data_IF_753098685427
#
_entry.id   IF_753098685427
#
_cell.length_a   1.000
_cell.length_b   1.000
_cell.length_c   1.000
_cell.angle_alpha   90.00
_cell.angle_beta   90.00
_cell.angle_gamma   90.00
#
_symmetry.space_group_name_H-M   'P 1'
#
loop_
_entity.id
_entity.type
_entity.pdbx_description
1 polymer ?
#
# COMPACT_ATOMS: atom_id res chain seq x y z
N UNK A 1 -50.13 -33.78 71.15
CA UNK A 1 -49.02 -33.78 71.10
C UNK A 1 -48.55 -33.74 69.80
N UNK A 2 -47.59 -33.03 69.76
CA UNK A 2 -46.12 -32.74 67.98
C UNK A 2 -45.45 -34.05 68.54
N UNK A 3 -45.15 -34.65 67.22
CA UNK A 3 -43.89 -33.78 66.19
C UNK A 3 -43.93 -34.98 65.26
N UNK A 4 -43.45 -34.37 64.22
CA UNK A 4 -43.01 -34.17 62.61
C UNK A 4 -42.62 -35.69 62.00
N UNK A 5 -42.35 -35.55 60.43
CA UNK A 5 -41.82 -36.13 59.80
C UNK A 5 -42.52 -35.92 58.16
N UNK A 6 -42.10 -35.76 56.69
CA UNK A 6 -40.96 -35.33 56.89
C UNK A 6 -41.14 -34.92 55.05
N UNK A 7 -40.23 -34.02 53.97
CA UNK A 7 -39.98 -33.45 52.83
C UNK A 7 -39.51 -34.83 52.16
N UNK A 8 -40.59 -35.44 50.86
CA UNK A 8 -40.19 -35.85 50.27
C UNK A 8 -40.74 -35.45 48.61
N UNK A 9 -39.62 -34.44 48.21
CA UNK A 9 -40.39 -33.64 46.64
C UNK A 9 -40.03 -35.41 45.41
N UNK A 10 -40.89 -35.96 45.31
CA UNK A 10 -41.68 -36.75 44.07
C UNK A 10 -41.46 -35.86 43.35
N UNK A 11 -39.90 -36.00 42.05
CA UNK A 11 -39.89 -35.59 40.49
C UNK A 11 -41.76 -35.61 40.27
N UNK A 12 -42.48 -35.05 39.93
CA UNK A 12 -43.48 -35.41 38.97
C UNK A 12 -43.40 -35.56 37.61
N UNK A 13 -42.96 -36.98 37.17
CA UNK A 13 -43.29 -36.74 35.43
C UNK A 13 -44.31 -36.63 34.73
N UNK A 14 -44.25 -34.79 34.32
CA UNK A 14 -45.22 -34.61 33.57
C UNK A 14 -45.26 -35.62 32.18
N UNK A 15 -45.40 -36.35 32.13
CA UNK A 15 -45.71 -37.44 30.70
C UNK A 15 -46.47 -36.97 30.27
N UNK A 16 -45.99 -35.88 28.60
CA UNK A 16 -46.34 -35.11 27.73
C UNK A 16 -46.54 -36.02 26.89
N UNK A 17 -48.30 -36.62 26.75
CA UNK A 17 -48.15 -37.44 25.56
C UNK A 17 -48.00 -37.07 23.99
N UNK A 18 -47.80 -38.09 23.56
CA UNK A 18 -48.18 -37.90 21.61
C UNK A 18 -48.93 -37.27 21.00
N UNK A 19 -48.65 -36.08 20.34
CA UNK A 19 -49.53 -35.65 19.92
C UNK A 19 -48.65 -33.97 19.01
N UNK A 20 -48.23 -34.41 17.96
CA UNK A 20 -47.62 -33.20 17.07
C UNK A 20 -46.14 -34.22 15.81
N UNK A 21 -47.46 -35.19 15.22
CA UNK A 21 -46.55 -35.22 13.72
C UNK A 21 -45.98 -33.98 12.96
N UNK A 22 -45.14 -33.26 12.74
CA UNK A 22 -44.95 -32.73 11.73
C UNK A 22 -44.84 -33.43 10.67
N UNK A 23 -46.17 -33.78 9.22
CA UNK A 23 -46.02 -33.79 8.24
C UNK A 23 -46.01 -32.25 8.04
N UNK A 24 -44.69 -32.20 7.73
CA UNK A 24 -44.37 -30.77 7.51
C UNK A 24 -42.95 -30.17 7.40
N UNK A 25 -42.03 -31.48 7.40
CA UNK A 25 -40.38 -30.73 6.91
C UNK A 25 -40.05 -31.66 6.09
N UNK A 26 -40.67 -32.19 5.45
CA UNK A 26 -40.14 -33.05 4.01
C UNK A 26 -39.50 -32.50 2.40
N UNK A 27 -39.95 -31.41 2.85
CA UNK A 27 -39.72 -30.43 1.37
C UNK A 27 -38.47 -29.43 1.87
N UNK A 28 -37.48 -29.48 2.24
CA UNK A 28 -36.26 -28.90 2.34
C UNK A 28 -35.04 -29.42 2.73
N UNK A 29 -35.09 -31.09 1.47
CA UNK A 29 -33.86 -32.16 1.55
C UNK A 29 -32.94 -31.07 0.91
N UNK A 30 -33.23 -30.32 0.35
CA UNK A 30 -31.47 -29.43 -0.12
C UNK A 30 -31.04 -28.25 0.24
N UNK A 31 -31.74 -27.51 0.95
CA UNK A 31 -30.76 -25.98 1.27
C UNK A 31 -30.81 -26.24 2.83
N UNK A 32 -30.36 -25.66 3.37
CA UNK A 32 -29.24 -25.45 4.80
C UNK A 32 -30.10 -26.71 6.18
N UNK A 33 -28.53 -27.48 6.68
CA UNK A 33 -28.47 -28.67 7.71
C UNK A 33 -27.92 -27.91 8.63
N UNK A 34 -27.92 -26.36 8.83
CA UNK A 34 -27.40 -25.79 10.35
C UNK A 34 -27.84 -25.85 11.15
N UNK A 35 -29.19 -26.03 11.40
CA UNK A 35 -29.79 -26.48 13.20
C UNK A 35 -29.35 -27.53 13.67
N UNK A 36 -29.25 -27.71 14.51
CA UNK A 36 -29.38 -28.65 15.58
C UNK A 36 -30.14 -28.56 16.17
N UNK A 37 -30.83 -29.88 16.06
CA UNK A 37 -32.55 -30.05 16.87
C UNK A 37 -31.60 -30.53 18.28
N UNK A 38 -32.51 -29.59 19.12
CA UNK A 38 -32.67 -29.35 20.98
C UNK A 38 -32.47 -30.39 21.94
N UNK A 39 -30.72 -29.95 21.15
CA UNK A 39 -29.75 -30.84 22.46
C UNK A 39 -29.95 -30.06 23.39
N UNK A 40 -30.45 -30.49 24.84
CA UNK A 40 -30.44 -29.49 25.82
C UNK A 40 -28.83 -29.60 26.90
N UNK A 41 -29.00 -28.08 26.86
CA UNK A 41 -27.26 -27.65 27.22
C UNK A 41 -27.41 -27.85 28.79
N UNK A 42 -26.16 -28.68 29.16
CA UNK A 42 -25.54 -29.65 30.17
C UNK A 42 -24.42 -28.24 30.64
N UNK A 43 -23.99 -28.49 32.53
CA UNK A 43 -22.94 -27.16 32.94
C UNK A 43 -22.10 -28.08 32.60
N UNK A 44 -20.95 -27.67 31.54
CA UNK A 44 -20.11 -28.56 31.10
C UNK A 44 -19.54 -28.21 29.60
N UNK A 45 -20.45 -28.25 28.59
CA UNK A 45 -20.69 -28.33 27.27
C UNK A 45 -21.36 -27.27 26.88
N UNK A 46 -21.22 -26.37 26.36
CA UNK A 46 -21.61 -25.64 25.69
C UNK A 46 -22.36 -25.33 24.54
N UNK A 47 -23.64 -25.00 23.85
CA UNK A 47 -23.83 -24.86 22.43
C UNK A 47 -22.78 -25.00 21.74
N UNK A 48 -21.83 -24.35 21.78
CA UNK A 48 -20.54 -24.30 20.78
C UNK A 48 -19.86 -25.52 20.56
N UNK A 49 -19.83 -26.66 21.58
CA UNK A 49 -19.11 -27.86 21.30
C UNK A 49 -20.10 -28.98 20.75
N UNK A 50 -21.25 -29.03 21.63
CA UNK A 50 -22.50 -29.76 20.95
C UNK A 50 -22.44 -29.85 19.60
N UNK A 51 -22.68 -28.38 19.20
CA UNK A 51 -23.52 -28.58 17.83
C UNK A 51 -21.71 -28.57 16.84
N UNK A 52 -20.56 -28.79 17.31
CA UNK A 52 -19.71 -28.67 16.52
C UNK A 52 -19.14 -30.60 16.47
N UNK A 53 -19.86 -30.90 17.84
CA UNK A 53 -20.00 -32.32 17.67
C UNK A 53 -20.84 -32.97 16.86
N UNK A 54 -21.82 -32.45 16.46
CA UNK A 54 -23.16 -32.67 16.15
C UNK A 54 -22.33 -32.76 14.58
N UNK A 55 -22.07 -31.64 13.98
CA UNK A 55 -21.38 -31.99 13.13
C UNK A 55 -20.32 -32.62 12.27
N UNK A 56 -19.38 -32.47 13.07
CA UNK A 56 -18.17 -33.93 12.60
C UNK A 56 -19.16 -35.27 12.70
N UNK A 57 -20.15 -35.56 13.91
CA UNK A 57 -20.31 -36.91 13.83
C UNK A 57 -21.24 -37.21 12.69
N UNK A 58 -22.18 -36.26 12.11
CA UNK A 58 -23.02 -36.37 10.66
C UNK A 58 -22.11 -36.03 9.72
N UNK A 59 -20.88 -35.40 9.18
CA UNK A 59 -19.89 -35.55 8.48
C UNK A 59 -19.48 -37.46 8.42
N UNK A 60 -19.05 -37.81 9.60
CA UNK A 60 -18.38 -38.90 9.71
C UNK A 60 -19.44 -40.25 9.62
N UNK A 61 -20.22 -40.18 9.87
CA UNK A 61 -21.76 -40.99 9.62
C UNK A 61 -21.98 -40.85 8.17
N UNK A 62 -21.55 -39.97 7.56
CA UNK A 62 -21.83 -39.42 6.01
C UNK A 62 -20.88 -40.50 4.94
N UNK A 63 -19.25 -40.42 5.47
CA UNK A 63 -18.11 -40.86 4.98
C UNK A 63 -18.25 -42.12 5.70
N UNK A 64 -18.62 -42.97 6.54
CA UNK A 64 -18.88 -44.25 6.87
C UNK A 64 -19.44 -44.89 5.84
N UNK A 65 -20.85 -44.09 5.66
CA UNK A 65 -21.84 -45.03 4.52
C UNK A 65 -21.41 -44.80 3.36
N UNK A 66 -21.01 -43.83 2.60
CA UNK A 66 -20.04 -43.84 1.67
C UNK A 66 -19.05 -45.09 1.49
N UNK A 67 -18.60 -45.55 2.60
CA UNK A 67 -17.57 -47.00 2.43
C UNK A 67 -18.36 -48.06 1.92
N UNK A 68 -19.76 -48.56 2.03
CA UNK A 68 -19.93 -50.05 1.95
C UNK A 68 -19.91 -50.40 0.55
N UNK A 69 -19.50 -51.73 0.78
CA UNK A 69 -19.55 -52.33 -0.91
C UNK A 69 -20.73 -51.58 -2.48
N UNK A 70 -21.97 -51.64 -1.22
CA UNK A 70 -23.02 -51.34 -2.42
C UNK A 70 -23.47 -50.16 -2.33
N UNK A 71 -22.95 -49.07 -1.59
CA UNK A 71 -22.88 -47.49 -2.25
C UNK A 71 -22.44 -46.94 -3.55
N UNK A 72 -23.10 -46.54 -4.18
CA UNK A 72 -23.09 -45.99 -5.38
C UNK A 72 -22.13 -44.62 -5.68
N UNK A 73 -21.19 -44.29 -4.54
CA UNK A 73 -20.25 -43.32 -4.62
C UNK A 73 -18.77 -44.07 -4.03
N UNK A 74 -17.67 -43.86 -4.86
CA UNK A 74 -16.70 -44.40 -4.79
C UNK A 74 -15.72 -43.51 -3.15
N UNK A 75 -14.69 -44.27 -2.93
CA UNK A 75 -13.74 -43.47 -2.13
C UNK A 75 -13.31 -42.08 -2.33
N UNK A 76 -13.28 -40.75 -2.07
CA UNK A 76 -12.45 -39.80 -2.18
C UNK A 76 -11.68 -39.33 -1.06
N UNK A 77 -11.18 -39.12 -1.48
CA UNK A 77 -9.77 -39.22 -0.43
C UNK A 77 -10.27 -37.67 -0.10
N UNK A 78 -10.20 -37.16 1.38
CA UNK A 78 -10.44 -36.30 2.03
C UNK A 78 -9.67 -35.92 3.60
N UNK A 79 -9.01 -34.63 4.14
CA UNK A 79 -8.76 -34.45 5.38
C UNK A 79 -9.56 -35.17 6.38
N UNK A 80 -10.98 -34.80 6.53
CA UNK A 80 -12.52 -35.14 7.03
C UNK A 80 -12.39 -36.40 7.09
N UNK A 81 -11.96 -37.53 6.75
CA UNK A 81 -11.79 -38.88 6.72
C UNK A 81 -11.76 -39.15 8.33
N UNK A 82 -12.17 -40.20 8.92
CA UNK A 82 -11.61 -41.12 10.29
C UNK A 82 -10.63 -42.23 9.78
N UNK A 83 -10.63 -42.45 8.61
CA UNK A 83 -9.73 -44.01 8.40
C UNK A 83 -8.03 -42.85 8.04
N UNK A 84 -7.32 -43.25 8.41
CA UNK A 84 -5.45 -42.79 7.79
C UNK A 84 -5.52 -42.92 6.63
N UNK A 85 -5.38 -43.69 6.05
CA UNK A 85 -5.29 -44.24 4.70
C UNK A 85 -5.70 -42.95 3.64
N UNK A 86 -6.73 -42.90 4.25
CA UNK A 86 -7.88 -41.68 3.02
C UNK A 86 -7.06 -40.54 3.48
N UNK A 87 -7.10 -40.10 4.37
CA UNK A 87 -5.99 -38.86 4.89
C UNK A 87 -4.99 -39.14 4.20
N UNK A 88 -3.83 -39.78 4.27
CA UNK A 88 -2.91 -39.68 3.99
C UNK A 88 -2.28 -40.29 2.19
N UNK A 89 -3.56 -40.36 1.76
CA UNK A 89 -3.69 -40.67 0.05
C UNK A 89 -3.88 -38.44 -0.57
N UNK A 90 -4.91 -38.07 0.44
CA UNK A 90 -5.42 -37.29 0.35
C UNK A 90 -3.96 -36.33 0.34
N UNK A 91 -3.50 -36.29 1.16
CA UNK A 91 -2.34 -35.71 1.80
C UNK A 91 -1.13 -35.89 0.49
N UNK A 92 -1.13 -36.89 0.28
CA UNK A 92 -0.01 -37.20 -1.01
C UNK A 92 -0.16 -36.81 -2.57
N UNK A 93 -1.70 -37.08 -3.48
CA UNK A 93 -2.32 -36.58 -4.01
C UNK A 93 -2.57 -35.03 -4.00
N UNK A 94 -2.47 -34.05 -2.78
CA UNK A 94 -2.26 -32.96 -2.66
C UNK A 94 -1.25 -32.34 -2.91
N UNK A 95 -0.20 -32.71 -2.23
CA UNK A 95 1.47 -32.78 -2.39
C UNK A 95 1.73 -33.25 -3.96
N UNK A 96 1.65 -33.83 -4.92
CA UNK A 96 2.35 -34.67 -5.74
C UNK A 96 1.03 -32.94 -6.53
N UNK A 97 0.22 -32.93 -6.48
CA UNK A 97 -0.89 -31.81 -7.63
C UNK A 97 0.55 -30.43 -7.75
N UNK A 98 0.57 -29.90 -6.31
CA UNK A 98 1.91 -28.51 -6.03
C UNK A 98 2.94 -28.94 -6.74
N UNK A 99 3.76 -30.08 -6.63
CA UNK A 99 4.93 -30.68 -7.21
C UNK A 99 4.92 -30.78 -8.79
N UNK A 100 3.80 -30.88 -9.09
CA UNK A 100 3.90 -30.81 -11.10
C UNK A 100 2.97 -30.23 -11.47
N UNK A 101 2.77 -28.76 -10.61
CA UNK A 101 2.27 -27.66 -11.03
C UNK A 101 3.43 -27.05 -11.49
N UNK A 102 2.78 -26.56 -13.30
CA UNK A 102 3.66 -25.77 -14.13
C UNK A 102 3.77 -24.83 -13.90
N UNK A 103 5.28 -24.60 -13.84
CA UNK A 103 5.79 -22.82 -13.97
C UNK A 103 5.38 -22.10 -15.40
N UNK A 104 4.85 -21.47 -15.35
CA UNK A 104 4.71 -20.49 -16.57
C UNK A 104 5.06 -19.11 -16.32
N UNK A 105 6.11 -18.44 -17.09
CA UNK A 105 6.53 -17.15 -16.61
C UNK A 105 6.26 -16.97 -18.15
N UNK A 106 5.56 -15.81 -18.38
CA UNK A 106 5.12 -15.18 -19.46
C UNK A 106 6.28 -13.64 -19.47
N UNK A 107 7.08 -13.79 -20.69
CA UNK A 107 7.59 -12.57 -20.84
C UNK A 107 7.16 -11.65 -21.76
N UNK A 108 6.79 -10.63 -21.41
CA UNK A 108 6.12 -9.59 -22.33
C UNK A 108 6.70 -8.81 -23.14
N UNK A 109 8.21 -9.66 -23.69
CA UNK A 109 9.19 -8.88 -24.04
C UNK A 109 9.31 -9.57 -25.38
N UNK A 110 8.59 -8.38 -26.42
CA UNK A 110 8.85 -9.08 -28.11
C UNK A 110 10.14 -8.33 -28.47
N UNK A 111 11.08 -9.22 -28.62
CA UNK A 111 12.04 -8.87 -29.06
C UNK A 111 12.16 -8.22 -30.51
N UNK A 112 11.18 -8.18 -30.97
CA UNK A 112 11.07 -7.82 -32.39
C UNK A 112 10.27 -6.32 -32.34
N UNK A 113 9.27 -6.11 -31.66
CA UNK A 113 9.02 -4.92 -31.14
C UNK A 113 9.98 -3.96 -30.93
N UNK A 114 11.02 -4.41 -29.68
CA UNK A 114 12.31 -3.71 -29.48
C UNK A 114 13.07 -3.39 -30.33
N UNK A 115 13.49 -4.25 -31.17
CA UNK A 115 14.31 -3.74 -32.16
C UNK A 115 13.41 -3.00 -33.22
N UNK A 116 12.49 -2.64 -33.56
CA UNK A 116 11.87 -1.88 -34.48
C UNK A 116 11.61 -0.38 -33.65
N UNK A 117 11.53 -0.86 -32.10
CA UNK A 117 11.40 0.69 -31.93
C UNK A 117 12.86 1.50 -31.41
N UNK A 118 13.86 0.55 -31.64
CA UNK A 118 15.39 1.27 -31.33
C UNK A 118 15.24 1.94 -32.71
N UNK A 119 15.49 1.41 -33.70
CA UNK A 119 15.51 1.68 -35.17
C UNK A 119 14.74 3.24 -35.31
N UNK A 120 13.41 2.85 -35.12
CA UNK A 120 12.13 4.21 -35.42
C UNK A 120 13.17 5.35 -34.38
N UNK A 121 13.49 5.02 -32.77
CA UNK A 121 14.39 5.87 -32.60
C UNK A 121 15.48 6.49 -33.42
N UNK A 122 16.66 5.47 -33.62
CA UNK A 122 17.83 6.22 -34.34
C UNK A 122 17.17 6.98 -35.41
N UNK A 123 16.75 6.95 -36.18
CA UNK A 123 15.97 7.44 -37.48
C UNK A 123 15.15 9.17 -36.91
N UNK A 124 14.69 8.75 -35.91
CA UNK A 124 14.51 10.44 -35.40
C UNK A 124 15.29 10.97 -34.84
N UNK A 125 16.57 10.87 -34.21
CA UNK A 125 18.01 11.48 -34.11
C UNK A 125 18.38 12.06 -35.21
N UNK A 126 18.69 11.37 -36.34
CA UNK A 126 18.97 11.16 -37.66
C UNK A 126 18.25 12.36 -38.30
N UNK A 127 17.09 12.29 -38.40
CA UNK A 127 15.86 13.33 -38.36
C UNK A 127 16.23 14.60 -37.64
N UNK A 128 17.00 14.56 -36.78
CA UNK A 128 16.87 15.72 -35.93
C UNK A 128 18.38 16.98 -36.24
N UNK A 129 19.17 15.55 -36.29
CA UNK A 129 20.32 16.35 -37.17
C UNK A 129 20.38 16.87 -38.23
N UNK A 130 18.85 16.69 -39.29
CA UNK A 130 19.25 17.43 -40.59
C UNK A 130 18.80 18.79 -40.21
N UNK A 131 17.71 19.07 -39.08
CA UNK A 131 17.56 20.72 -38.59
C UNK A 131 18.27 21.81 -37.43
N UNK A 132 19.45 20.89 -37.76
CA UNK A 132 20.74 21.62 -37.27
C UNK A 132 20.86 22.73 -38.18
N UNK A 133 21.28 23.95 -37.81
CA UNK A 133 22.28 24.73 -38.07
C UNK A 133 23.54 24.92 -38.60
N UNK A 134 23.70 24.22 -39.77
CA UNK A 134 24.70 24.02 -40.88
C UNK A 134 25.78 25.37 -41.35
N UNK A 135 25.21 26.31 -41.06
CA UNK A 135 25.82 27.67 -41.49
C UNK A 135 26.93 28.25 -40.62
N UNK A 136 26.98 28.00 -39.24
CA UNK A 136 27.63 28.27 -38.59
C UNK A 136 27.91 29.72 -37.75
N UNK A 137 26.12 30.19 -37.91
CA UNK A 137 26.11 31.46 -37.91
C UNK A 137 25.77 31.68 -36.50
N UNK A 138 24.67 30.47 -36.24
CA UNK A 138 24.08 31.08 -34.29
C UNK A 138 25.03 29.94 -33.80
N UNK A 139 25.81 30.41 -32.60
CA UNK A 139 26.57 30.21 -31.82
C UNK A 139 25.69 28.62 -30.72
N UNK A 140 26.11 27.68 -30.66
CA UNK A 140 25.55 26.07 -30.30
C UNK A 140 25.37 26.60 -28.86
N UNK A 141 23.94 26.88 -27.63
CA UNK A 141 24.16 27.00 -26.71
C UNK A 141 24.41 25.68 -26.04
N UNK A 142 25.71 25.91 -25.02
CA UNK A 142 26.27 24.75 -24.70
C UNK A 142 25.69 24.04 -23.42
N UNK A 143 24.41 24.70 -23.05
CA UNK A 143 23.48 24.86 -21.71
C UNK A 143 22.45 25.52 -21.34
N UNK A 144 21.17 24.55 -21.66
CA UNK A 144 19.96 25.39 -21.25
C UNK A 144 19.94 25.74 -19.78
N UNK A 145 19.61 26.54 -19.74
CA UNK A 145 19.37 27.05 -18.51
C UNK A 145 17.32 26.90 -17.70
N UNK A 146 17.19 25.55 -17.32
CA UNK A 146 16.48 25.25 -16.85
C UNK A 146 15.11 26.14 -16.46
N UNK A 147 14.35 26.46 -15.86
CA UNK A 147 13.26 26.98 -15.23
C UNK A 147 13.97 26.56 -13.73
N UNK A 148 14.16 27.00 -13.11
CA UNK A 148 14.54 26.61 -11.53
C UNK A 148 13.30 26.84 -10.90
N UNK A 149 13.19 26.03 -9.13
CA UNK A 149 11.87 26.84 -8.58
C UNK A 149 12.30 27.79 -7.93
N UNK A 150 11.65 29.05 -7.49
CA UNK A 150 12.21 30.13 -7.09
C UNK A 150 12.89 30.42 -5.55
N UNK A 151 12.73 29.12 -4.62
CA UNK A 151 13.50 29.04 -3.72
C UNK A 151 14.91 28.57 -4.17
N UNK A 152 15.03 27.75 -5.34
CA UNK A 152 16.40 27.38 -5.45
C UNK A 152 17.10 28.53 -6.18
N UNK A 153 16.77 29.47 -6.59
CA UNK A 153 17.03 30.63 -7.20
C UNK A 153 17.82 31.75 -6.20
N UNK A 154 16.36 31.75 -5.65
CA UNK A 154 16.44 32.81 -4.82
C UNK A 154 16.16 32.67 -3.18
N UNK A 155 17.34 31.93 -2.55
CA UNK A 155 16.77 31.90 -0.93
C UNK A 155 16.77 32.65 -0.46
N UNK A 156 15.86 32.40 0.58
CA UNK A 156 15.08 33.32 1.69
C UNK A 156 16.33 34.18 2.37
N UNK A 157 15.79 35.36 2.50
CA UNK A 157 17.76 35.75 3.24
C UNK A 157 18.13 35.49 4.52
N UNK A 158 16.87 34.78 5.35
CA UNK A 158 17.62 33.86 6.92
C UNK A 158 18.44 32.66 6.25
N UNK A 159 18.36 32.24 4.98
CA UNK A 159 19.47 31.06 5.10
C UNK A 159 20.90 31.62 4.21
N UNK A 160 20.81 32.56 4.13
CA UNK A 160 22.28 33.55 3.53
C UNK A 160 23.41 32.58 4.61
N UNK A 161 24.53 32.01 3.67
CA UNK A 161 25.51 31.95 4.42
C UNK A 161 26.13 32.72 4.74
N UNK A 162 27.01 32.49 6.32
CA UNK A 162 27.81 33.64 6.42
C UNK A 162 28.57 34.34 5.46
N UNK A 163 28.17 35.96 5.12
CA UNK A 163 29.15 36.17 4.28
C UNK A 163 30.38 36.72 4.84
N UNK A 164 31.60 36.07 3.76
CA UNK A 164 32.85 36.41 3.89
C UNK A 164 33.42 37.86 4.73
N UNK A 165 34.67 38.03 5.48
CA UNK A 165 34.91 38.96 5.88
C UNK A 165 35.22 39.53 5.05
N UNK A 166 35.28 39.88 3.62
CA UNK A 166 35.45 41.05 2.66
C UNK A 166 33.88 41.54 2.47
N UNK A 167 33.09 40.76 2.36
CA UNK A 167 31.99 41.17 1.73
C UNK A 167 31.38 42.23 2.90
N UNK A 168 31.46 41.23 4.31
CA UNK A 168 30.94 42.55 5.05
C UNK A 168 31.64 43.41 5.24
N UNK A 169 33.13 43.51 4.72
CA UNK A 169 33.98 44.89 5.24
C UNK A 169 33.49 46.03 3.87
N UNK A 170 32.68 45.43 2.92
CA UNK A 170 32.33 46.59 1.74
C UNK A 170 31.05 47.07 2.11
N UNK A 171 29.98 45.81 3.21
CA UNK A 171 29.01 46.23 3.25
C UNK A 171 28.86 47.17 4.02
N UNK A 172 29.74 47.45 5.45
CA UNK A 172 30.10 47.93 6.67
C UNK A 172 30.18 49.43 5.80
N UNK A 173 31.71 49.71 4.55
CA UNK A 173 31.59 50.83 4.22
C UNK A 173 30.32 51.77 2.95
N UNK A 174 29.55 51.18 2.64
CA UNK A 174 28.52 51.25 1.60
C UNK A 174 27.19 51.64 2.34
N UNK A 175 27.11 50.86 4.30
CA UNK A 175 26.29 51.82 5.00
C UNK A 175 25.93 53.22 5.10
N UNK A 176 24.87 53.46 5.26
CA UNK A 176 24.81 54.88 5.13
C UNK A 176 25.02 56.03 6.31
N UNK A 177 25.60 55.11 7.55
CA UNK A 177 26.11 55.58 8.48
C UNK A 177 27.20 55.50 8.16
N UNK A 178 28.49 55.23 7.44
CA UNK A 178 29.83 55.11 7.25
C UNK A 178 29.96 55.82 5.72
N UNK A 179 28.76 56.49 4.87
CA UNK A 179 29.37 57.04 3.85
C UNK A 179 29.94 58.01 4.37
N UNK A 180 31.13 58.44 3.24
CA UNK A 180 32.15 59.84 3.71
C UNK A 180 31.16 60.63 3.30
N UNK A 181 30.81 61.57 4.18
CA UNK A 181 29.98 62.85 3.80
C UNK A 181 31.02 63.83 3.09
N UNK A 182 32.27 63.28 2.59
CA UNK A 182 33.23 63.84 1.97
C UNK A 182 33.81 63.90 1.18
N UNK A 183 34.43 64.22 0.07
CA UNK A 183 35.90 63.83 -0.54
C UNK A 183 36.91 64.52 -0.40
N UNK A 184 38.09 63.68 -0.41
CA UNK A 184 39.13 63.75 0.03
C UNK A 184 40.05 64.29 -1.38
N UNK A 185 40.66 65.37 -2.10
CA UNK A 185 41.66 65.88 -2.97
C UNK A 185 42.62 64.85 -2.84
N UNK A 186 44.10 64.49 -3.34
CA UNK A 186 45.24 64.35 -3.34
C UNK A 186 45.93 65.32 -2.55
N UNK A 187 45.21 66.45 -2.76
CA UNK A 187 45.96 67.81 -2.59
C UNK A 187 45.67 68.03 -0.52
N UNK A 188 44.77 66.91 0.03
CA UNK A 188 44.31 67.00 1.11
C UNK A 188 42.93 68.00 1.68
N UNK A 189 42.76 68.71 0.46
CA UNK A 189 41.25 69.37 0.59
C UNK A 189 40.30 68.44 0.35
N UNK A 190 39.17 68.90 1.75
CA UNK A 190 38.06 68.07 1.65
C UNK A 190 36.95 69.21 1.33
N UNK A 191 35.83 68.53 0.14
CA UNK A 191 34.97 68.47 -0.45
C UNK A 191 33.68 68.49 -0.10
N UNK A 192 32.70 68.98 0.18
CA UNK A 192 30.99 68.62 0.96
C UNK A 192 30.41 68.33 -0.17
N UNK A 193 29.91 67.44 0.04
CA UNK A 193 28.50 66.58 -0.70
C UNK A 193 28.37 67.48 -1.44
N UNK A 194 27.83 68.96 -1.26
CA UNK A 194 27.23 69.56 -1.90
C UNK A 194 27.80 70.38 -3.50
N UNK A 195 28.90 70.61 -2.93
CA UNK A 195 30.24 71.23 -3.91
C UNK A 195 30.40 69.79 -4.72
N UNK A 196 30.39 68.80 -4.21
CA UNK A 196 30.63 67.85 -5.33
C UNK A 196 29.77 67.53 -6.47
N UNK A 197 28.20 67.79 -5.77
CA UNK A 197 27.06 67.43 -6.60
C UNK A 197 26.77 68.79 -7.38
N UNK A 198 27.22 69.81 -7.51
CA UNK A 198 27.43 71.10 -8.07
C UNK A 198 28.33 70.43 -9.33
N UNK A 199 29.34 70.21 -9.16
CA UNK A 199 30.43 69.99 -9.83
C UNK A 199 29.90 68.79 -10.58
N UNK A 200 29.60 67.88 -10.14
CA UNK A 200 29.30 66.73 -11.05
C UNK A 200 27.78 66.75 -11.99
N UNK A 201 27.12 67.81 -11.78
CA UNK A 201 26.07 68.19 -12.76
C UNK A 201 26.77 69.18 -13.67
N UNK A 202 27.53 69.84 -13.72
CA UNK A 202 28.11 70.56 -14.21
C UNK A 202 28.84 69.82 -15.55
N UNK A 203 29.56 68.79 -15.09
CA UNK A 203 30.32 67.99 -16.13
C UNK A 203 29.13 66.82 -16.69
N UNK A 204 28.35 66.46 -16.03
CA UNK A 204 27.16 65.57 -16.95
C UNK A 204 26.43 66.31 -18.03
N UNK A 205 26.31 67.84 -18.00
CA UNK A 205 25.56 68.46 -18.73
C UNK A 205 26.65 69.35 -20.04
N UNK A 206 27.81 68.23 -20.10
CA UNK A 206 28.94 68.30 -21.44
C UNK A 206 29.17 67.58 -21.72
N UNK A 207 29.40 66.48 -21.73
CA UNK A 207 28.84 64.84 -21.72
C UNK A 207 28.14 64.81 -23.38
#
# INVERSE_FOLDING_TARGET
MAPRAERNPGTREARLEKGWSPVGVSLLRGWYKGHVPGVAFSFGSPYGTTTLKYFQDQRNAALGRSSTDFSKGGHFPTIFSPNPTQVLRDRALTRDRWLHTPSYTRFNLDSSRWAELSYFYQMAQQHREQYQDKTGLVHRVPYFVLPMREWDRYPIPTDLPPLSPKEKWHLLRVAPENLRTYQTFPSGKRVSPQERQRRDCYFEFRA
#
